data_IF_601407900400
#
_entry.id   IF_601407900400
#
_cell.length_a   1.000
_cell.length_b   1.000
_cell.length_c   1.000
_cell.angle_alpha   90.00
_cell.angle_beta   90.00
_cell.angle_gamma   90.00
#
_symmetry.space_group_name_H-M   'P 1'
#
loop_
_entity.id
_entity.type
_entity.pdbx_description
1 polymer ?
#
# COMPACT_ATOMS: atom_id res chain seq x y z
N UNK A 1 -38.51 -25.16 -37.13
CA UNK A 1 -37.72 -24.18 -36.04
C UNK A 1 -36.31 -24.50 -35.88
N UNK A 2 -35.10 -23.82 -36.26
CA UNK A 2 -33.80 -23.60 -36.24
C UNK A 2 -33.29 -22.98 -34.90
N UNK A 3 -33.24 -23.48 -33.63
CA UNK A 3 -32.55 -23.02 -32.53
C UNK A 3 -31.32 -22.80 -32.52
N UNK A 4 -30.95 -21.77 -33.33
CA UNK A 4 -29.04 -21.38 -32.78
C UNK A 4 -29.15 -21.21 -31.48
N UNK A 5 -28.25 -21.50 -30.74
CA UNK A 5 -27.85 -21.70 -29.53
C UNK A 5 -26.42 -21.21 -29.80
N UNK A 6 -26.31 -19.49 -28.92
CA UNK A 6 -25.15 -18.55 -29.24
C UNK A 6 -24.54 -18.98 -28.19
N UNK A 7 -22.95 -19.45 -28.29
CA UNK A 7 -22.12 -19.81 -26.89
C UNK A 7 -21.63 -18.43 -26.96
N UNK A 8 -21.97 -17.75 -25.75
CA UNK A 8 -21.26 -16.35 -25.16
C UNK A 8 -19.71 -16.90 -24.79
N UNK A 9 -19.06 -16.41 -24.60
CA UNK A 9 -17.24 -16.52 -24.51
C UNK A 9 -17.44 -15.37 -23.00
N UNK A 10 -17.51 -16.02 -22.14
CA UNK A 10 -17.17 -15.23 -20.95
C UNK A 10 -15.55 -15.39 -20.72
N UNK A 11 -15.49 -13.88 -21.03
CA UNK A 11 -13.90 -13.24 -20.56
C UNK A 11 -13.85 -13.16 -20.02
N UNK A 12 -12.64 -14.15 -18.89
CA UNK A 12 -12.42 -13.88 -17.33
C UNK A 12 -11.56 -13.17 -17.27
N UNK A 13 -11.58 -11.93 -16.40
CA UNK A 13 -10.81 -10.78 -16.08
C UNK A 13 -9.64 -11.59 -15.71
N UNK A 14 -8.21 -11.72 -15.78
CA UNK A 14 -7.42 -12.39 -15.00
C UNK A 14 -6.87 -10.90 -14.48
N UNK A 15 -7.49 -11.31 -12.70
CA UNK A 15 -6.61 -10.20 -11.86
C UNK A 15 -5.02 -10.64 -12.02
N UNK A 16 -4.58 -9.81 -12.93
CA UNK A 16 -2.78 -9.95 -12.58
C UNK A 16 -2.83 -9.29 -11.38
N UNK A 17 -2.19 -10.62 -10.00
CA UNK A 17 -1.52 -10.20 -8.71
C UNK A 17 -0.76 -9.21 -9.33
N UNK A 18 -0.50 -8.32 -8.55
CA UNK A 18 0.14 -6.67 -8.01
C UNK A 18 1.29 -7.18 -7.91
N UNK A 19 2.68 -6.24 -8.41
CA UNK A 19 3.85 -6.40 -7.71
C UNK A 19 4.10 -5.92 -6.92
N UNK A 20 4.49 -6.55 -6.16
CA UNK A 20 5.36 -6.81 -4.64
C UNK A 20 6.21 -6.02 -4.61
N UNK A 21 7.23 -5.30 -4.03
CA UNK A 21 8.99 -5.35 -4.09
C UNK A 21 9.80 -6.69 -4.22
N UNK A 22 10.19 -6.68 -4.87
CA UNK A 22 11.32 -7.68 -5.75
C UNK A 22 12.15 -7.75 -4.41
N UNK A 23 12.80 -6.46 -3.96
CA UNK A 23 13.88 -6.71 -2.74
C UNK A 23 13.61 -5.68 -1.92
N UNK A 24 14.35 -5.51 -1.18
CA UNK A 24 15.10 -4.42 -0.06
C UNK A 24 14.43 -3.22 -0.47
N UNK A 25 13.10 -2.61 0.51
CA UNK A 25 12.86 -1.54 -0.18
C UNK A 25 13.43 -0.51 1.15
N UNK A 26 14.32 0.61 0.24
CA UNK A 26 14.83 1.49 1.37
C UNK A 26 14.21 3.10 1.23
N UNK A 27 13.78 4.04 2.16
CA UNK A 27 13.32 4.80 2.86
C UNK A 27 14.36 5.37 3.95
N UNK A 28 15.19 6.30 3.33
CA UNK A 28 16.20 7.28 3.43
C UNK A 28 17.29 5.99 3.63
N UNK A 29 18.02 6.26 5.26
CA UNK A 29 18.28 5.17 5.46
C UNK A 29 17.83 4.04 6.22
N UNK A 30 16.26 3.72 6.10
CA UNK A 30 15.81 2.54 6.75
C UNK A 30 15.53 2.03 5.52
N UNK A 31 15.97 0.07 5.90
CA UNK A 31 15.70 -1.21 5.22
C UNK A 31 14.80 -1.67 5.49
N UNK A 32 13.85 -2.30 4.21
CA UNK A 32 12.62 -3.07 4.56
C UNK A 32 12.48 -4.02 3.83
N UNK A 33 12.48 -5.41 4.31
CA UNK A 33 12.32 -6.40 3.66
C UNK A 33 10.81 -6.64 2.99
N UNK A 34 10.87 -7.24 2.01
CA UNK A 34 9.07 -7.80 1.60
C UNK A 34 8.71 -8.20 2.63
N UNK A 35 8.55 -9.27 3.62
CA UNK A 35 7.97 -9.19 4.42
C UNK A 35 7.50 -8.57 5.36
N UNK A 36 8.41 -7.75 5.97
CA UNK A 36 8.30 -6.29 6.65
C UNK A 36 7.03 -5.79 5.94
N UNK A 37 6.88 -5.29 4.76
CA UNK A 37 6.39 -4.29 3.32
C UNK A 37 5.31 -5.15 3.98
N UNK A 38 4.86 -6.78 3.17
CA UNK A 38 3.84 -7.33 3.55
C UNK A 38 2.66 -7.70 5.08
N UNK A 39 3.67 -7.44 6.14
CA UNK A 39 3.17 -7.46 7.32
C UNK A 39 2.54 -6.15 7.41
N UNK A 40 3.10 -4.88 7.26
CA UNK A 40 2.89 -3.67 7.42
C UNK A 40 1.34 -3.45 6.83
N UNK A 41 1.34 -3.65 5.58
CA UNK A 41 -0.46 -3.91 4.70
C UNK A 41 -1.15 -4.70 5.15
N UNK A 42 -0.50 -5.50 5.62
CA UNK A 42 -1.90 -6.47 6.40
C UNK A 42 -2.10 -5.90 7.78
N UNK A 43 -1.64 -5.69 8.35
CA UNK A 43 -1.77 -5.18 10.07
C UNK A 43 -2.61 -3.80 9.52
N UNK A 44 -2.36 -2.96 8.23
CA UNK A 44 -3.19 -1.91 8.04
C UNK A 44 -4.81 -2.25 7.39
N UNK A 45 -5.21 -3.13 6.64
CA UNK A 45 -5.81 -3.81 6.41
C UNK A 45 -6.88 -3.72 7.83
N UNK A 46 -6.24 -4.84 8.64
CA UNK A 46 -7.19 -5.25 10.15
C UNK A 46 -7.49 -3.81 10.61
N UNK A 47 -6.59 -2.52 10.86
CA UNK A 47 -7.12 -1.78 11.01
C UNK A 47 -8.12 -0.08 10.76
N UNK A 48 -8.89 -1.26 9.41
CA UNK A 48 -9.61 0.07 8.87
C UNK A 48 -10.99 0.24 9.41
N UNK A 49 -11.49 -0.75 9.90
CA UNK A 49 -12.61 -0.67 10.90
C UNK A 49 -12.33 -0.18 12.26
N UNK A 50 -10.98 -0.52 12.68
CA UNK A 50 -11.21 0.00 13.35
C UNK A 50 -9.33 0.50 14.14
N UNK A 51 -9.72 2.44 13.93
CA UNK A 51 -7.95 2.78 13.50
C UNK A 51 -7.27 2.94 14.78
N UNK A 52 -5.97 3.13 14.88
CA UNK A 52 -5.39 3.46 15.86
C UNK A 52 -4.25 3.93 16.27
N UNK A 53 -3.99 4.16 17.98
CA UNK A 53 -3.11 4.82 17.73
C UNK A 53 -3.40 6.76 17.96
N UNK A 54 -3.05 7.86 18.43
CA UNK A 54 -3.70 8.83 19.05
C UNK A 54 -3.64 9.74 17.66
N UNK A 55 -3.44 9.15 16.24
CA UNK A 55 -3.97 9.65 14.80
C UNK A 55 -4.68 9.25 14.32
N UNK A 56 -4.93 7.58 14.94
CA UNK A 56 -5.96 6.89 13.78
C UNK A 56 -5.89 6.21 12.59
N UNK A 57 -4.77 5.88 12.69
CA UNK A 57 -4.21 4.79 11.52
C UNK A 57 -4.90 3.57 10.97
N UNK A 58 -5.67 3.23 9.94
CA UNK A 58 -4.51 3.64 8.53
C UNK A 58 -5.07 5.25 8.25
N UNK A 59 -4.58 5.79 7.24
CA UNK A 59 -5.41 7.16 6.99
C UNK A 59 -5.58 7.57 5.35
N UNK A 60 -6.42 8.08 5.19
CA UNK A 60 -6.19 8.26 3.42
C UNK A 60 -5.47 9.10 3.00
N UNK A 61 -4.92 8.36 2.02
CA UNK A 61 -3.72 8.88 1.21
C UNK A 61 -3.84 9.67 -0.16
N UNK A 62 -3.64 10.68 -0.78
CA UNK A 62 -4.96 11.14 -1.57
C UNK A 62 -3.78 11.37 -2.74
N UNK A 63 -2.25 11.20 -2.63
CA UNK A 63 -1.04 11.13 -3.47
C UNK A 63 -0.99 12.32 -4.34
N UNK A 64 -1.17 13.69 -3.31
CA UNK A 64 -0.70 14.89 -3.99
C UNK A 64 0.46 15.07 -4.45
N UNK A 65 1.38 14.40 -4.27
CA UNK A 65 2.68 14.49 -4.78
C UNK A 65 2.76 13.90 -6.07
N UNK A 66 1.91 13.19 -6.69
CA UNK A 66 2.01 12.34 -7.84
C UNK A 66 2.90 10.97 -7.73
N UNK A 67 3.30 10.32 -6.68
CA UNK A 67 3.93 9.65 -6.63
C UNK A 67 3.70 8.15 -7.55
N UNK A 68 4.33 7.63 -8.16
CA UNK A 68 4.11 6.26 -8.85
C UNK A 68 3.53 5.26 -7.71
N UNK A 69 2.23 5.10 -8.51
CA UNK A 69 1.96 4.02 -7.72
C UNK A 69 1.29 2.07 -8.28
N UNK A 70 2.03 1.07 -7.82
CA UNK A 70 1.94 0.22 -8.62
C UNK A 70 0.95 -0.03 -8.48
N UNK A 71 -0.18 0.24 -7.98
CA UNK A 71 -2.02 0.13 -8.08
C UNK A 71 -2.61 0.41 -9.34
N UNK A 72 -2.46 -0.48 -10.30
CA UNK A 72 -3.10 0.15 -11.80
C UNK A 72 -4.51 -0.69 -11.31
N UNK A 73 -5.39 0.58 -11.22
CA UNK A 73 -6.89 0.44 -11.45
C UNK A 73 -7.39 0.86 -10.15
N UNK A 74 -6.90 1.31 -9.13
CA UNK A 74 -7.28 1.47 -7.75
C UNK A 74 -7.12 2.99 -7.86
N UNK A 75 -7.83 3.50 -6.72
CA UNK A 75 -8.08 4.84 -6.98
C UNK A 75 -8.43 5.82 -5.33
N UNK A 76 -8.99 4.74 -4.16
CA UNK A 76 -8.98 5.08 -2.93
C UNK A 76 -7.98 4.32 -2.16
N UNK A 77 -6.49 5.26 -1.88
CA UNK A 77 -5.60 4.69 -1.47
C UNK A 77 -5.47 5.04 0.38
N UNK A 78 -5.14 4.17 1.26
CA UNK A 78 -4.62 4.13 2.85
C UNK A 78 -3.48 4.53 3.19
N UNK A 79 -2.98 5.24 3.69
CA UNK A 79 -0.98 4.92 4.26
C UNK A 79 -1.55 4.45 6.04
N UNK A 80 -0.59 3.66 5.88
CA UNK A 80 -0.26 2.82 7.12
C UNK A 80 1.08 2.93 7.52
N UNK A 81 1.71 2.82 9.18
CA UNK A 81 2.90 2.88 9.41
C UNK A 81 3.96 1.41 9.43
N UNK A 82 5.10 2.16 8.81
CA UNK A 82 5.98 0.95 8.39
C UNK A 82 7.83 0.87 9.48
N UNK A 83 7.51 0.35 10.69
CA UNK A 83 8.37 0.85 11.60
C UNK A 83 9.94 0.36 11.58
N UNK A 84 10.96 1.45 11.39
CA UNK A 84 12.70 0.89 11.42
C UNK A 84 12.78 -0.40 12.18
N UNK A 85 11.93 -0.22 13.24
CA UNK A 85 12.53 -1.31 14.30
C UNK A 85 12.18 -2.89 13.70
N UNK A 86 11.32 -2.88 12.72
CA UNK A 86 10.88 -4.12 12.66
C UNK A 86 9.56 -4.59 13.34
N UNK A 87 8.89 -3.87 14.53
CA UNK A 87 7.96 -3.98 14.63
C UNK A 87 6.53 -3.84 13.47
N UNK A 88 5.56 -4.60 13.90
CA UNK A 88 3.97 -4.01 13.59
C UNK A 88 3.44 -2.62 14.23
N UNK A 89 3.30 -2.13 13.72
CA UNK A 89 2.22 -1.01 14.26
C UNK A 89 1.08 -0.93 14.99
N UNK A 90 1.06 -0.73 16.62
CA UNK A 90 -0.15 -0.77 16.90
C UNK A 90 -0.25 0.57 17.77
N UNK A 91 -0.09 1.72 17.49
CA UNK A 91 -0.90 2.91 18.12
C UNK A 91 0.73 4.03 19.14
N UNK A 92 1.76 3.53 18.33
CA UNK A 92 3.16 4.33 19.10
C UNK A 92 3.64 5.04 18.29
N UNK A 93 4.26 5.91 18.13
CA UNK A 93 4.66 7.08 17.29
C UNK A 93 5.28 6.27 15.60
N UNK A 94 4.60 6.85 14.91
CA UNK A 94 4.35 6.33 13.26
C UNK A 94 5.77 6.48 12.88
N UNK A 95 6.83 7.01 13.42
CA UNK A 95 7.57 7.60 12.08
C UNK A 95 7.52 7.65 11.20
N UNK A 96 8.45 8.03 10.07
CA UNK A 96 8.23 8.55 8.93
C UNK A 96 7.53 7.91 7.55
N UNK A 97 8.19 6.47 7.56
CA UNK A 97 7.70 5.82 6.46
C UNK A 97 6.41 5.31 6.65
N UNK A 98 5.75 5.11 5.68
CA UNK A 98 4.30 4.24 5.21
C UNK A 98 4.38 3.27 4.23
N UNK A 99 3.51 2.41 4.31
CA UNK A 99 3.17 1.07 3.21
C UNK A 99 1.98 2.08 2.53
N UNK A 100 1.42 2.23 1.63
CA UNK A 100 0.50 2.75 0.90
C UNK A 100 -0.49 1.01 0.04
N UNK A 101 -1.89 0.93 0.25
CA UNK A 101 -2.59 0.41 0.29
C UNK A 101 -4.35 0.51 -0.06
N UNK A 102 -4.68 -0.09 -1.43
CA UNK A 102 -5.95 0.78 -1.69
C UNK A 102 -6.78 -0.21 -0.45
N UNK A 103 -8.16 0.51 -0.57
CA UNK A 103 -9.69 -0.12 0.19
C UNK A 103 -9.69 -1.38 0.33
N UNK A 104 -9.30 -1.78 -1.02
CA UNK A 104 -9.54 -3.64 -1.11
C UNK A 104 -8.64 -4.42 -0.73
N UNK A 105 -7.49 -3.70 0.06
CA UNK A 105 -6.22 -4.30 0.14
C UNK A 105 -5.65 -4.45 -0.26
N UNK A 106 -5.39 -3.62 -1.28
CA UNK A 106 -4.11 -4.50 -2.53
C UNK A 106 -3.11 -3.19 -2.41
N UNK A 107 -1.83 -3.75 -1.98
CA UNK A 107 -0.70 -3.04 -1.62
C UNK A 107 -0.20 -1.70 -3.05
N UNK A 108 0.21 -0.69 -2.65
CA UNK A 108 0.18 0.48 -3.32
C UNK A 108 1.59 0.70 -3.74
N UNK A 109 2.12 0.94 -3.05
CA UNK A 109 3.83 1.53 -2.75
C UNK A 109 4.61 1.51 -1.50
N UNK A 110 5.42 2.20 -0.89
CA UNK A 110 6.15 2.52 0.19
C UNK A 110 6.76 4.10 0.03
N UNK A 111 6.14 4.46 1.16
CA UNK A 111 6.60 6.26 0.99
C UNK A 111 7.15 6.42 2.11
N UNK A 112 7.83 7.67 1.54
CA UNK A 112 8.62 8.54 3.48
C UNK A 112 8.66 9.57 3.24
N UNK A 113 8.56 10.42 4.17
CA UNK A 113 8.89 11.82 4.91
C UNK A 113 10.04 12.47 4.96
N UNK A 114 10.97 11.00 4.78
CA UNK A 114 12.14 11.53 4.96
C UNK A 114 13.16 11.71 3.60
N UNK A 115 13.64 13.17 3.12
CA UNK A 115 14.21 13.92 2.28
C UNK A 115 12.68 14.69 1.42
N UNK A 116 11.55 14.42 1.58
CA UNK A 116 10.78 15.13 1.22
C UNK A 116 10.65 16.96 1.62
N UNK A 117 10.40 17.54 1.53
CA UNK A 117 10.04 19.11 2.22
C UNK A 117 7.82 18.55 3.23
N UNK A 118 8.56 19.49 3.46
CA UNK A 118 7.36 19.75 4.93
C UNK A 118 6.53 18.50 5.27
N UNK A 119 5.06 18.14 4.91
CA UNK A 119 4.62 16.95 5.13
C UNK A 119 4.62 16.17 4.12
N UNK A 120 5.36 16.67 2.78
CA UNK A 120 5.14 15.48 1.92
C UNK A 120 5.96 14.07 1.80
N UNK A 121 5.48 13.76 0.86
CA UNK A 121 6.24 12.02 0.94
C UNK A 121 6.87 11.85 -0.44
N UNK A 122 7.68 11.27 -0.51
CA UNK A 122 8.62 10.69 -1.55
C UNK A 122 8.86 9.05 -1.74
N UNK A 123 8.87 9.00 -3.02
CA UNK A 123 9.03 7.34 -3.03
C UNK A 123 10.09 6.80 -2.81
N UNK A 124 9.85 5.71 -1.60
CA UNK A 124 11.43 4.69 -1.13
C UNK A 124 11.80 4.00 -2.49
N UNK A 125 13.44 3.54 -2.39
CA UNK A 125 14.10 3.17 -3.87
C UNK A 125 13.76 1.61 -3.21
N UNK A 126 13.89 1.16 -4.68
CA UNK A 126 13.72 -0.31 -4.57
C UNK A 126 11.84 -1.11 -4.20
N UNK A 127 11.24 0.14 -4.30
CA UNK A 127 9.76 -0.32 -4.37
C UNK A 127 9.25 -0.36 -5.53
#
# INVERSE_FOLDING_TARGET
>A
MLVLFALAAVASASVIPRAWPSGTVTCGSHKYSLSQVKAAVAQGIKYEDNPVGSNSYPHTFNNYEGLKMWCTGESDYNEFPILSSGSLYTGSSPGADRVIFSDNGVYCAVVTHTGASGNNFVSCSGD
#
